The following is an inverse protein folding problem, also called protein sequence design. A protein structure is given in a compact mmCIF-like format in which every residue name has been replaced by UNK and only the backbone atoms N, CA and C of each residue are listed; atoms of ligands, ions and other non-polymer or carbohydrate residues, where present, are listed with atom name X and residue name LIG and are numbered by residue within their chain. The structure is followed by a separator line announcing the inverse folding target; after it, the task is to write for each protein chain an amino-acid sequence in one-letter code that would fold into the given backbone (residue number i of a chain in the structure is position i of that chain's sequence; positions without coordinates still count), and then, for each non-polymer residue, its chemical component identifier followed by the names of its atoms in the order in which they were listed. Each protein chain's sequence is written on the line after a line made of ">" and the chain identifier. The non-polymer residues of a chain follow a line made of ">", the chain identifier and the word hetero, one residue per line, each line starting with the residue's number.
data_IF_933902649749
#
_entry.id   IF_933902649749
#
_cell.length_a   1.000
_cell.length_b   1.000
_cell.length_c   1.000
_cell.angle_alpha   90.00
_cell.angle_beta   90.00
_cell.angle_gamma   90.00
#
_symmetry.space_group_name_H-M   'P 1'
#
loop_
_entity.id
_entity.type
_entity.pdbx_description
1 polymer ?
#
# COMPACT_ATOMS: atom_id res chain seq x y z
N UNK A 1 11.45 -16.81 -12.86
CA UNK A 1 11.16 -14.78 -12.34
C UNK A 1 11.32 -15.11 -11.28
N UNK A 2 11.82 -14.43 -9.69
CA UNK A 2 10.92 -14.18 -8.44
C UNK A 2 9.63 -12.77 -9.20
N UNK A 3 8.44 -12.58 -8.40
CA UNK A 3 7.62 -11.55 -8.76
C UNK A 3 7.63 -11.14 -7.13
N UNK A 4 7.62 -9.80 -6.83
CA UNK A 4 7.99 -9.22 -5.96
C UNK A 4 6.62 -8.17 -6.09
N UNK A 5 6.53 -7.57 -4.95
CA UNK A 5 4.60 -7.28 -4.53
C UNK A 5 5.48 -5.48 -4.40
N UNK A 6 4.65 -4.68 -5.38
CA UNK A 6 5.44 -3.41 -5.23
C UNK A 6 3.91 -2.96 -4.42
N UNK A 7 4.15 -1.98 -3.86
CA UNK A 7 3.22 -0.59 -3.30
C UNK A 7 3.24 0.79 -4.42
N UNK A 8 1.57 1.12 -4.15
CA UNK A 8 1.82 2.39 -5.21
C UNK A 8 0.43 3.72 -3.53
N UNK A 9 1.43 4.21 -2.81
CA UNK A 9 1.21 5.12 -2.00
C UNK A 9 0.41 5.48 -1.71
N UNK A 10 0.32 6.53 -3.10
CA UNK A 10 -0.64 7.47 -3.36
C UNK A 10 -2.61 7.10 -3.05
N UNK A 11 -2.83 5.96 -3.78
CA UNK A 11 -4.01 5.24 -3.76
C UNK A 11 -4.50 4.41 -2.59
N UNK A 12 -3.22 4.19 -1.38
CA UNK A 12 -3.73 3.71 -0.09
C UNK A 12 -4.96 4.58 0.75
N UNK A 13 -5.89 4.45 1.10
CA UNK A 13 -6.93 4.62 1.89
C UNK A 13 -6.97 4.58 3.81
N UNK A 14 -5.72 3.63 3.64
CA UNK A 14 -5.18 3.23 5.14
C UNK A 14 -6.79 2.15 5.46
N UNK A 15 -7.87 1.74 4.93
CA UNK A 15 -8.67 0.82 5.34
C UNK A 15 -8.01 -0.39 6.05
N UNK A 16 -6.69 -0.70 6.32
CA UNK A 16 -6.39 -1.98 6.73
C UNK A 16 -6.78 -3.23 6.42
N UNK A 17 -7.66 -3.80 5.48
CA UNK A 17 -8.15 -4.76 5.00
C UNK A 17 -7.25 -5.70 4.43
N UNK A 18 -6.14 -5.37 4.22
CA UNK A 18 -4.52 -5.98 3.72
C UNK A 18 -4.19 -6.86 4.95
N UNK A 19 -4.36 -5.99 6.14
CA UNK A 19 -3.91 -6.46 7.52
C UNK A 19 -4.56 -7.53 8.22
N UNK A 20 -6.05 -7.48 7.80
CA UNK A 20 -6.69 -8.21 8.13
C UNK A 20 -6.86 -9.66 7.26
N UNK A 21 -7.18 -9.49 5.98
CA UNK A 21 -6.87 -10.34 5.48
C UNK A 21 -5.69 -11.45 5.10
N UNK A 22 -4.19 -10.39 5.82
CA UNK A 22 -2.95 -11.03 5.99
C UNK A 22 -2.96 -12.21 7.00
N UNK A 23 -3.61 -11.67 8.63
CA UNK A 23 -3.68 -12.25 9.39
C UNK A 23 -4.65 -13.48 9.34
N UNK A 24 -5.93 -13.44 8.90
CA UNK A 24 -6.97 -14.36 8.39
C UNK A 24 -6.28 -15.70 7.97
N UNK A 25 -5.67 -15.03 6.58
CA UNK A 25 -4.59 -16.67 5.89
C UNK A 25 -4.15 -17.19 6.24
N UNK A 26 -3.49 -16.36 7.09
CA UNK A 26 -1.94 -16.77 7.83
C UNK A 26 -1.78 -17.34 9.05
N UNK A 27 -2.42 -17.10 9.75
CA UNK A 27 -2.83 -17.04 11.54
C UNK A 27 -4.15 -18.08 11.94
N UNK A 28 -5.20 -18.09 11.35
CA UNK A 28 -6.28 -18.15 11.20
C UNK A 28 -7.10 -17.00 12.37
N UNK A 29 -6.58 -15.93 11.93
CA UNK A 29 -6.86 -14.54 13.57
C UNK A 29 -7.25 -13.54 12.77
N UNK A 30 -8.72 -12.72 13.49
CA UNK A 30 -8.47 -11.57 13.12
C UNK A 30 -7.59 -10.39 14.29
N UNK A 31 -6.33 -10.59 13.88
CA UNK A 31 -5.21 -9.64 14.37
C UNK A 31 -4.39 -9.10 13.72
N UNK A 32 -4.17 -7.90 12.99
CA UNK A 32 -3.50 -7.34 12.29
C UNK A 32 -2.13 -6.92 12.77
N UNK A 33 -1.78 -7.20 14.28
CA UNK A 33 -0.88 -7.50 14.52
C UNK A 33 -0.16 -8.98 14.39
N UNK A 34 -0.49 -9.74 14.21
CA UNK A 34 0.29 -11.15 13.30
C UNK A 34 0.29 -10.45 11.89
N UNK A 35 -0.22 -9.75 11.06
CA UNK A 35 -0.08 -10.16 9.97
C UNK A 35 1.41 -9.14 9.36
N UNK A 36 1.68 -10.27 7.89
CA UNK A 36 3.08 -10.02 7.31
C UNK A 36 3.18 -8.71 6.73
N UNK A 37 1.88 -7.92 6.35
CA UNK A 37 2.19 -6.63 5.85
C UNK A 37 0.99 -5.79 7.17
N UNK A 38 1.34 -4.18 7.17
CA UNK A 38 1.08 -3.40 8.24
C UNK A 38 1.00 -2.06 7.33
N UNK A 39 -0.18 -1.21 7.49
CA UNK A 39 -0.75 -0.28 7.17
C UNK A 39 0.22 1.09 8.38
N UNK A 40 0.83 1.68 8.00
CA UNK A 40 1.38 2.88 8.95
C UNK A 40 1.32 4.60 8.21
N UNK A 41 0.86 5.35 9.24
CA UNK A 41 0.58 6.31 8.53
C UNK A 41 2.10 7.41 9.10
N UNK A 42 2.42 8.11 7.88
CA UNK A 42 3.42 8.27 7.38
C UNK A 42 3.77 9.82 7.22
N UNK A 43 4.78 10.51 8.22
CA UNK A 43 4.63 12.28 7.72
C UNK A 43 3.65 12.64 8.26
N UNK A 44 3.08 14.46 7.40
CA UNK A 44 2.35 15.42 7.92
C UNK A 44 2.22 16.09 6.42
N UNK A 45 1.12 15.77 6.51
CA UNK A 45 -0.15 15.93 6.69
C UNK A 45 0.11 13.88 6.77
N UNK A 46 -0.28 13.21 7.20
CA UNK A 46 -0.37 11.92 7.36
C UNK A 46 -0.89 11.28 6.07
N UNK A 47 0.40 10.61 5.97
CA UNK A 47 -0.27 9.53 4.54
C UNK A 47 -0.35 8.03 5.06
N UNK A 48 -1.17 7.02 4.94
CA UNK A 48 -1.28 5.90 5.12
C UNK A 48 -0.58 4.96 4.29
N UNK A 49 0.58 4.19 4.56
CA UNK A 49 1.15 3.51 3.19
C UNK A 49 1.19 1.85 3.74
N UNK A 50 1.08 1.17 2.84
CA UNK A 50 0.90 -0.68 3.12
C UNK A 50 2.03 -0.48 3.21
N UNK A 51 3.42 -1.38 4.63
CA UNK A 51 4.45 -1.46 4.12
C UNK A 51 4.84 -3.45 4.58
N UNK A 52 5.57 -3.96 4.16
CA UNK A 52 5.70 -5.18 4.21
C UNK A 52 6.93 -5.61 4.94
N UNK A 53 6.75 -6.47 6.11
CA UNK A 53 7.74 -6.75 6.88
C UNK A 53 8.97 -7.33 6.37
N UNK A 54 9.00 -7.81 5.35
CA UNK A 54 9.76 -9.07 4.37
C UNK A 54 9.21 -8.81 2.89
N UNK A 55 10.63 -9.62 1.78
CA UNK A 55 9.84 -10.00 0.84
C UNK A 55 8.72 -11.18 1.00
N UNK A 56 7.92 -10.78 0.81
CA UNK A 56 6.41 -11.59 0.77
C UNK A 56 6.06 -12.41 -0.07
N UNK A 57 6.59 -13.94 -0.01
CA UNK A 57 5.91 -14.84 -0.83
C UNK A 57 5.04 -16.05 0.10
N UNK A 58 4.94 -15.19 1.25
CA UNK A 58 3.98 -16.27 2.20
C UNK A 58 2.83 -17.04 1.51
N UNK A 59 2.05 -16.39 0.50
CA UNK A 59 1.17 -16.80 -0.48
C UNK A 59 0.93 -17.53 -1.57
N UNK A 60 2.44 -17.85 -1.54
CA UNK A 60 2.70 -18.91 -3.05
C UNK A 60 2.49 -18.41 -4.14
N UNK A 61 2.81 -16.80 -3.94
CA UNK A 61 2.68 -16.42 -5.28
C UNK A 61 1.14 -16.05 -6.13
N UNK A 62 0.11 -15.95 -4.63
CA UNK A 62 -1.39 -15.71 -4.91
C UNK A 62 -1.52 -15.04 -3.54
N UNK A 63 -0.93 -13.59 -3.39
CA UNK A 63 -1.10 -13.08 -2.09
C UNK A 63 -2.85 -12.69 -2.11
N UNK A 64 -3.32 -12.68 -0.65
CA UNK A 64 -4.40 -12.56 -0.11
C UNK A 64 -4.54 -10.87 0.12
N UNK A 65 -3.60 -10.15 -0.01
CA UNK A 65 -3.85 -8.69 0.43
C UNK A 65 -4.03 -8.13 -0.92
N UNK A 66 -3.50 -8.66 -2.24
CA UNK A 66 -3.65 -7.90 -3.69
C UNK A 66 -5.06 -8.06 -3.76
N UNK A 67 -5.90 -9.22 -3.18
CA UNK A 67 -6.89 -9.79 -3.78
C UNK A 67 -8.40 -8.83 -3.20
N UNK A 68 -7.97 -8.43 -1.85
CA UNK A 68 -8.75 -7.89 -0.74
C UNK A 68 -8.38 -5.93 -0.97
N UNK A 69 -8.16 -5.72 -1.25
CA UNK A 69 -7.30 -4.32 -1.31
C UNK A 69 -8.83 -3.75 -2.64
N UNK A 70 -8.99 -2.85 -2.56
CA UNK A 70 -11.22 -2.27 -2.85
C UNK A 70 -10.27 -1.00 -4.26
N UNK A 71 -8.95 -0.58 -3.73
CA UNK A 71 -8.66 0.45 -4.38
C UNK A 71 -7.33 0.20 -5.42
N UNK A 72 -6.73 -1.16 -5.07
CA UNK A 72 -5.88 -1.72 -5.87
C UNK A 72 -4.78 -1.47 -5.89
N UNK A 73 -4.23 -0.60 -4.94
CA UNK A 73 -2.66 -0.08 -4.47
C UNK A 73 -1.75 -1.30 -4.30
N UNK A 74 -1.98 -2.19 -4.44
CA UNK A 74 -0.65 -3.28 -4.01
C UNK A 74 -0.67 -4.26 -5.74
N UNK A 75 0.37 -4.18 -6.02
CA UNK A 75 0.45 -4.98 -7.56
C UNK A 75 1.50 -5.69 -7.46
N UNK A 76 1.87 -6.42 -8.84
CA UNK A 76 2.91 -7.21 -8.73
C UNK A 76 4.15 -6.89 -10.03
N UNK A 77 5.23 -6.96 -9.17
CA UNK A 77 6.30 -6.17 -10.31
C UNK A 77 7.35 -7.04 -10.40
N UNK A 78 8.49 -7.36 -11.38
CA UNK A 78 9.28 -8.40 -11.78
C UNK A 78 10.37 -7.56 -11.09
N UNK A 79 10.36 -6.39 -10.79
CA UNK A 79 11.47 -5.67 -9.97
C UNK A 79 11.41 -5.62 -8.54
N UNK A 80 12.75 -5.72 -7.59
CA UNK A 80 12.28 -6.19 -6.40
C UNK A 80 12.26 -4.24 -6.26
N UNK A 81 11.35 -3.87 -5.65
CA UNK A 81 10.57 -2.34 -5.11
C UNK A 81 12.03 -2.07 -4.26
N UNK A 82 12.71 -1.18 -4.21
CA UNK A 82 13.94 -0.26 -3.09
C UNK A 82 12.83 -0.23 -2.20
N UNK A 83 12.99 -0.33 -0.71
CA UNK A 83 12.20 0.48 0.10
C UNK A 83 11.59 1.57 0.16
N UNK A 84 10.54 1.97 -0.15
CA UNK A 84 9.62 3.18 -0.58
C UNK A 84 9.75 3.91 0.54
N UNK A 85 10.36 4.14 1.42
CA UNK A 85 10.68 5.10 2.49
C UNK A 85 10.63 6.47 1.81
N UNK A 86 12.11 5.97 1.25
CA UNK A 86 12.72 7.57 -0.04
C UNK A 86 11.32 8.07 -0.72
N UNK A 87 10.63 8.10 -1.18
CA UNK A 87 9.65 8.66 -2.43
C UNK A 87 8.29 9.21 -0.86
N UNK A 88 8.48 9.17 0.08
CA UNK A 88 7.53 9.07 0.61
C UNK A 88 7.66 10.77 1.42
N UNK A 89 8.95 10.59 1.16
CA UNK A 89 9.13 12.33 2.10
C UNK A 89 8.50 13.37 1.58
N UNK A 90 7.47 13.52 1.02
CA UNK A 90 6.90 14.65 0.52
C UNK A 90 5.17 14.45 0.93
N UNK A 91 4.73 14.29 2.20
CA UNK A 91 3.88 14.33 2.37
C UNK A 91 2.62 15.03 1.59
N UNK A 92 3.12 16.58 1.72
CA UNK A 92 2.77 17.41 1.47
C UNK A 92 2.39 17.49 -0.20
N UNK A 93 3.35 16.60 -1.27
CA UNK A 93 3.41 16.15 -2.88
C UNK A 93 2.22 15.08 -2.84
N UNK A 94 1.96 14.00 -1.98
CA UNK A 94 1.08 13.17 -2.48
C UNK A 94 -0.27 13.30 -2.00
N UNK A 95 -0.54 14.90 -0.73
CA UNK A 95 -1.73 15.63 -0.59
C UNK A 95 -2.11 16.21 -1.59
N UNK A 96 -1.16 16.73 -1.89
CA UNK A 96 -1.49 17.92 -3.71
C UNK A 96 -2.12 16.51 -4.97
N UNK A 97 -1.37 15.64 -4.98
CA UNK A 97 -1.58 15.44 -5.74
C UNK A 97 -3.20 14.09 -6.04
N UNK A 98 -3.44 13.60 -4.58
CA UNK A 98 -4.44 13.26 -4.34
C UNK A 98 -6.06 14.22 -4.58
N UNK A 99 -5.64 15.52 -3.85
CA UNK A 99 -6.26 16.34 -4.12
C UNK A 99 -6.74 16.87 -5.30
N UNK A 100 -5.71 17.02 -6.25
CA UNK A 100 -5.60 16.93 -7.72
C UNK A 100 -6.43 15.94 -8.76
N UNK A 101 -6.24 14.80 -7.84
CA UNK A 101 -6.75 13.56 -8.60
C UNK A 101 -8.30 13.84 -8.04
N UNK A 102 -8.78 14.22 -7.04
CA UNK A 102 -9.85 14.02 -6.57
C UNK A 102 -11.14 15.09 -6.53
N UNK A 103 -10.55 16.00 -6.79
CA UNK A 103 -11.05 17.63 -6.89
C UNK A 103 -10.98 17.72 -8.42
N UNK A 104 -10.74 16.82 -9.42
CA UNK A 104 -10.46 17.24 -10.77
C UNK A 104 -9.58 18.51 -11.36
N UNK A 105 -8.77 18.18 -12.51
CA UNK A 105 -8.37 19.44 -12.60
C UNK A 105 -9.61 20.12 -13.28
N UNK A 106 -9.51 21.15 -12.32
CA UNK A 106 -10.51 22.70 -13.67
C UNK A 106 -8.62 22.90 -13.93
N UNK A 107 -8.44 23.18 -15.02
CA UNK A 107 -7.31 23.45 -15.95
C UNK A 107 -7.84 24.78 -15.61
N UNK A 108 -6.54 25.57 -15.23
CA UNK A 108 -6.30 26.88 -15.62
C UNK A 108 -5.93 26.98 -16.73
N UNK A 109 -6.64 27.14 -17.19
CA UNK A 109 -5.99 27.44 -18.86
C UNK A 109 -5.67 28.71 -18.44
N UNK A 110 -4.50 29.40 -18.56
CA UNK A 110 -3.44 30.49 -18.46
C UNK A 110 -1.92 30.26 -18.53
#
# INVERSE_FOLDING_TARGET
>A
MRKFLSVDADRCTGCRLCELACSMNKHNTFNPKKAFIKVHCIGFPEVPVPIFTRHCDACGGKPVCLRYCPVGCISFSSDNPKRDYAKIVIAEQVAENWLQKACGTKGTDK
#
